data_IF_854943888327
#
_entry.id   IF_854943888327
#
_cell.length_a   1.000
_cell.length_b   1.000
_cell.length_c   1.000
_cell.angle_alpha   90.00
_cell.angle_beta   90.00
_cell.angle_gamma   90.00
#
_symmetry.space_group_name_H-M   'P 1'
#
loop_
_entity.id
_entity.type
_entity.pdbx_description
1 polymer ?
#
# COMPACT_ATOMS: atom_id res chain seq x y z
N UNK A 1 11.08 -27.52 5.55
CA UNK A 1 11.99 -26.31 5.92
C UNK A 1 11.37 -25.88 7.30
N UNK A 2 13.14 -25.07 7.81
CA UNK A 2 13.09 -24.77 9.32
C UNK A 2 12.68 -22.77 9.08
N UNK A 3 11.94 -22.14 10.13
CA UNK A 3 12.13 -20.84 9.69
C UNK A 3 13.37 -20.13 10.28
N UNK A 4 13.50 -19.18 9.49
CA UNK A 4 14.70 -18.27 9.33
C UNK A 4 13.97 -17.33 10.11
N UNK A 5 14.99 -17.34 11.79
CA UNK A 5 14.43 -16.17 12.94
C UNK A 5 14.77 -14.83 12.80
N UNK A 6 15.79 -14.48 11.89
CA UNK A 6 16.35 -13.19 11.17
C UNK A 6 14.94 -12.96 10.16
N UNK A 7 14.69 -13.87 9.45
CA UNK A 7 13.62 -13.24 8.63
C UNK A 7 12.14 -13.24 9.59
N UNK A 8 11.72 -14.26 10.38
CA UNK A 8 10.58 -13.71 11.56
C UNK A 8 10.80 -12.32 12.34
N UNK A 9 12.23 -12.36 12.77
CA UNK A 9 11.97 -11.29 13.62
C UNK A 9 11.90 -9.47 12.51
N UNK A 10 12.16 -9.66 10.88
CA UNK A 10 11.94 -8.68 10.31
C UNK A 10 10.30 -8.78 9.64
N UNK A 11 9.78 -9.61 9.62
CA UNK A 11 8.49 -9.39 9.16
C UNK A 11 7.78 -9.44 10.34
N UNK A 12 7.94 -9.51 11.77
CA UNK A 12 7.00 -8.65 12.59
C UNK A 12 7.73 -7.27 12.64
N UNK A 13 8.40 -7.00 12.52
CA UNK A 13 8.93 -5.21 12.59
C UNK A 13 8.28 -4.48 11.41
N UNK A 14 8.17 -5.25 10.51
CA UNK A 14 7.53 -4.35 8.94
C UNK A 14 6.30 -4.69 9.52
N UNK A 15 5.90 -5.81 9.69
CA UNK A 15 3.83 -5.59 9.81
C UNK A 15 3.81 -4.78 11.59
N UNK A 16 4.11 -4.66 12.45
CA UNK A 16 3.68 -3.67 13.43
C UNK A 16 3.84 -2.89 13.48
N UNK A 17 4.54 -2.22 12.30
CA UNK A 17 5.00 -0.56 11.68
C UNK A 17 3.83 -0.49 10.76
N UNK A 18 2.90 -1.51 10.44
CA UNK A 18 1.53 -1.36 9.44
C UNK A 18 1.91 -1.15 8.36
N UNK A 19 3.48 -2.09 7.56
CA UNK A 19 3.30 -2.20 6.66
C UNK A 19 3.25 -3.38 5.68
N UNK A 20 3.02 -3.44 4.53
CA UNK A 20 2.64 -4.24 3.91
C UNK A 20 4.02 -5.40 3.15
N UNK A 21 4.05 -6.53 2.97
CA UNK A 21 5.17 -7.65 2.29
C UNK A 21 4.56 -7.94 0.92
N UNK A 22 5.13 -7.01 0.01
CA UNK A 22 4.88 -7.53 -1.00
C UNK A 22 6.04 -8.53 -2.01
N UNK A 23 5.22 -9.39 -2.85
CA UNK A 23 5.76 -10.43 -3.44
C UNK A 23 7.26 -9.65 -4.05
N UNK A 24 6.86 -8.66 -4.79
CA UNK A 24 7.93 -8.11 -6.31
C UNK A 24 8.11 -6.37 -5.06
N UNK A 25 9.35 -6.42 -4.81
CA UNK A 25 10.13 -5.04 -4.25
C UNK A 25 10.77 -4.42 -5.62
N UNK A 26 10.88 -3.05 -5.74
CA UNK A 26 11.78 -2.44 -6.20
C UNK A 26 13.17 -2.28 -5.65
N UNK A 27 14.27 -2.32 -6.40
CA UNK A 27 15.02 -2.22 -6.34
C UNK A 27 16.32 -2.15 -7.38
N UNK A 28 17.23 -1.18 -6.60
CA UNK A 28 18.37 -0.63 -7.56
C UNK A 28 17.62 0.11 -9.02
N UNK A 29 17.34 -1.15 -9.81
CA UNK A 29 16.73 -1.09 -11.40
C UNK A 29 15.25 -1.96 -11.97
N UNK A 30 14.82 -2.56 -11.16
CA UNK A 30 13.82 -3.41 -11.50
C UNK A 30 13.17 -4.01 -9.54
N UNK A 31 12.60 -4.84 -10.77
CA UNK A 31 11.37 -5.60 -10.23
C UNK A 31 12.14 -6.97 -9.48
N UNK A 32 12.28 -6.99 -8.07
CA UNK A 32 12.97 -8.34 -7.28
C UNK A 32 12.17 -9.15 -6.75
N UNK A 33 12.16 -10.34 -6.33
CA UNK A 33 11.65 -10.71 -5.40
C UNK A 33 11.67 -10.62 -3.89
N UNK A 34 10.96 -10.24 -2.94
CA UNK A 34 11.44 -10.49 -1.74
C UNK A 34 11.23 -11.53 -1.16
N UNK A 35 12.36 -11.53 -0.33
CA UNK A 35 12.92 -12.80 0.15
C UNK A 35 12.20 -12.98 1.24
N UNK A 36 11.56 -12.22 2.11
CA UNK A 36 10.86 -11.66 3.54
C UNK A 36 9.11 -12.32 2.47
N UNK A 37 8.65 -12.16 1.66
CA UNK A 37 7.63 -12.61 0.93
C UNK A 37 7.57 -14.23 0.68
N UNK A 38 8.42 -14.90 0.41
CA UNK A 38 8.98 -16.11 0.00
C UNK A 38 9.28 -16.63 1.66
N UNK A 39 9.92 -16.14 2.14
CA UNK A 39 9.80 -16.97 3.59
C UNK A 39 8.41 -16.90 4.14
N UNK A 40 7.47 -15.86 4.59
CA UNK A 40 6.38 -15.97 4.73
C UNK A 40 5.09 -16.76 4.40
N UNK A 41 5.13 -17.38 2.63
CA UNK A 41 3.88 -18.11 2.20
C UNK A 41 4.91 -19.33 2.56
N UNK A 42 5.87 -19.68 2.86
CA UNK A 42 6.60 -21.04 2.82
C UNK A 42 6.10 -21.64 4.16
N UNK A 43 6.32 -20.76 5.26
CA UNK A 43 5.92 -21.38 6.45
C UNK A 43 4.46 -20.13 6.96
N UNK A 44 3.60 -20.11 6.04
CA UNK A 44 2.12 -19.19 6.40
C UNK A 44 1.00 -19.96 6.98
N UNK A 45 1.11 -21.58 7.03
CA UNK A 45 0.23 -22.19 7.89
C UNK A 45 1.18 -23.17 8.74
N UNK A 46 1.85 -23.28 9.02
CA UNK A 46 3.12 -24.04 9.34
C UNK A 46 3.28 -22.99 10.71
N UNK A 47 3.52 -22.01 10.89
CA UNK A 47 4.30 -21.04 12.03
C UNK A 47 3.26 -19.59 11.51
N UNK A 48 3.45 -18.59 10.40
CA UNK A 48 3.08 -17.36 10.85
C UNK A 48 1.87 -16.79 11.36
N UNK A 49 1.01 -17.88 10.74
CA UNK A 49 -1.10 -17.49 10.87
C UNK A 49 -0.97 -17.94 12.14
N UNK A 50 -0.86 -18.96 13.02
CA UNK A 50 -0.73 -19.02 14.78
C UNK A 50 0.09 -17.98 15.43
N UNK A 51 1.23 -17.66 14.86
CA UNK A 51 1.89 -16.73 15.64
C UNK A 51 1.48 -15.35 15.73
N UNK A 52 0.90 -14.68 14.55
CA UNK A 52 -0.10 -13.31 14.60
C UNK A 52 -1.68 -13.18 14.97
N UNK A 53 -2.17 -14.94 14.90
CA UNK A 53 -3.17 -14.96 15.74
C UNK A 53 -3.27 -15.09 17.19
N UNK A 54 -1.71 -15.86 17.68
CA UNK A 54 -1.64 -15.52 19.25
C UNK A 54 -1.45 -14.39 20.06
N UNK A 55 -1.12 -13.08 19.21
CA UNK A 55 -0.75 -11.56 19.54
C UNK A 55 -1.54 -10.82 18.82
N UNK A 56 -2.66 -11.36 18.77
CA UNK A 56 -4.14 -10.45 18.65
C UNK A 56 -4.31 -10.00 16.70
N UNK A 57 -3.86 -10.96 15.97
CA UNK A 57 -3.61 -9.98 14.41
C UNK A 57 -3.86 -11.41 13.83
N UNK A 58 -4.67 -10.83 13.02
CA UNK A 58 -5.57 -11.48 11.49
C UNK A 58 -3.92 -11.40 10.70
N UNK A 59 -3.13 -12.58 10.11
CA UNK A 59 -2.07 -12.17 9.09
C UNK A 59 -3.13 -12.56 8.14
N UNK A 60 -3.39 -11.41 6.78
CA UNK A 60 -3.53 -11.33 5.60
C UNK A 60 -3.10 -11.77 4.60
N UNK A 61 -3.09 -13.32 3.90
CA UNK A 61 -2.31 -13.54 2.65
C UNK A 61 -2.91 -13.25 1.65
N UNK A 62 -2.78 -12.25 0.72
CA UNK A 62 -3.27 -12.08 -0.61
C UNK A 62 -2.59 -12.44 -1.72
N UNK A 63 -3.37 -12.47 -2.97
CA UNK A 63 -2.38 -13.10 -4.21
C UNK A 63 -0.83 -11.63 -4.31
N UNK A 64 0.04 -12.24 -4.10
CA UNK A 64 1.14 -11.03 -4.28
C UNK A 64 1.47 -10.19 -3.20
N UNK A 65 0.89 -10.24 -2.34
CA UNK A 65 1.53 -9.70 -0.65
C UNK A 65 0.79 -9.85 0.33
N UNK A 66 0.98 -9.87 1.24
CA UNK A 66 0.76 -9.75 2.88
C UNK A 66 0.85 -8.76 3.90
N UNK A 67 -0.43 -9.03 4.91
CA UNK A 67 -0.17 -7.82 5.87
C UNK A 67 -1.30 -8.53 7.22
N UNK A 68 -0.99 -7.38 8.15
CA UNK A 68 -1.65 -8.06 9.43
C UNK A 68 -3.17 -6.84 9.79
N UNK A 69 -3.93 -7.31 10.44
CA UNK A 69 -4.91 -6.45 10.91
C UNK A 69 -5.24 -7.06 12.24
N UNK A 70 -5.60 -5.90 12.88
CA UNK A 70 -6.47 -6.04 14.31
C UNK A 70 -7.64 -6.98 14.46
N UNK A 71 -7.58 -8.37 15.22
CA UNK A 71 -8.81 -9.24 15.36
C UNK A 71 -9.35 -7.96 15.96
N UNK A 72 -9.34 -7.11 17.10
CA UNK A 72 -10.45 -5.76 17.90
C UNK A 72 -10.32 -4.62 17.17
N UNK A 73 -11.37 -3.94 17.36
CA UNK A 73 -11.93 -2.85 17.50
C UNK A 73 -10.30 -1.42 17.07
N UNK A 74 -9.70 -1.11 16.61
CA UNK A 74 -8.07 -0.51 16.41
C UNK A 74 -8.26 0.63 16.15
N UNK A 75 -8.64 1.73 16.40
CA UNK A 75 -8.63 3.02 15.69
C UNK A 75 -7.66 3.65 15.29
N UNK A 76 -6.50 3.37 15.46
CA UNK A 76 -5.52 4.00 15.16
C UNK A 76 -5.17 2.80 13.24
N UNK A 77 -5.60 1.93 13.51
CA UNK A 77 -5.54 0.71 12.29
C UNK A 77 -6.72 1.48 11.23
N UNK A 78 -8.25 1.84 11.51
CA UNK A 78 -9.26 2.67 10.71
C UNK A 78 -8.56 3.99 10.65
N UNK A 79 -8.05 4.89 11.21
CA UNK A 79 -7.84 5.95 10.50
C UNK A 79 -6.70 5.81 9.46
N UNK A 80 -5.63 5.10 9.89
CA UNK A 80 -4.74 4.60 8.27
C UNK A 80 -5.43 4.21 7.14
N UNK A 81 -6.47 3.30 7.40
CA UNK A 81 -7.47 2.78 6.28
C UNK A 81 -7.82 3.89 5.42
N UNK A 82 -8.36 4.53 6.45
CA UNK A 82 -8.73 5.89 5.56
C UNK A 82 -7.97 6.70 4.96
N UNK A 83 -7.03 6.93 5.50
CA UNK A 83 -5.76 7.71 4.53
C UNK A 83 -5.43 6.78 3.76
N UNK A 84 -4.81 5.81 3.49
CA UNK A 84 -5.03 4.92 2.41
C UNK A 84 -5.66 5.25 1.22
N UNK A 85 -6.79 5.13 1.61
CA UNK A 85 -8.69 5.03 0.74
C UNK A 85 -8.14 6.53 0.23
N UNK A 86 -7.91 7.44 1.37
CA UNK A 86 -8.12 9.24 0.68
C UNK A 86 -7.10 9.33 -0.26
N UNK A 87 -5.91 8.65 -0.24
CA UNK A 87 -4.65 9.06 -1.07
C UNK A 87 -5.10 8.32 -2.06
N UNK A 88 -5.57 6.97 -2.29
CA UNK A 88 -5.64 5.94 -3.60
C UNK A 88 -6.56 6.87 -4.49
N UNK A 89 -8.02 7.24 -3.64
CA UNK A 89 -8.79 8.06 -4.37
C UNK A 89 -8.27 9.63 -5.06
N UNK A 90 -7.69 10.37 -4.10
CA UNK A 90 -7.47 11.39 -4.98
C UNK A 90 -6.34 11.31 -6.14
N UNK A 91 -5.02 10.32 -6.01
CA UNK A 91 -4.30 9.76 -7.08
C UNK A 91 -5.06 9.30 -8.18
N UNK A 92 -5.92 8.37 -7.99
CA UNK A 92 -7.08 7.48 -9.06
C UNK A 92 -7.61 9.07 -9.78
N UNK A 93 -8.57 9.78 -8.86
CA UNK A 93 -9.04 10.64 -9.96
C UNK A 93 -8.57 11.73 -10.13
N UNK A 94 -6.97 11.89 -9.83
CA UNK A 94 -6.82 13.14 -10.06
C UNK A 94 -6.00 12.69 -11.71
N UNK A 95 -4.93 11.51 -11.53
CA UNK A 95 -4.10 11.38 -13.12
C UNK A 95 -4.92 11.06 -14.05
N UNK A 96 -6.44 10.77 -14.10
CA UNK A 96 -7.98 10.26 -14.76
C UNK A 96 -8.29 11.86 -15.31
N UNK A 97 -8.33 12.78 -14.43
CA UNK A 97 -8.63 13.82 -15.20
C UNK A 97 -7.81 14.68 -15.60
N UNK A 98 -6.10 14.39 -15.49
CA UNK A 98 -5.40 15.08 -15.85
C UNK A 98 -4.96 14.20 -17.43
N UNK A 99 -5.36 12.96 -17.92
CA UNK A 99 -5.49 12.85 -19.11
C UNK A 99 -5.27 11.06 -19.56
N UNK A 100 -4.24 10.43 -17.98
CA UNK A 100 -3.12 9.66 -18.03
C UNK A 100 -4.01 8.65 -17.87
N UNK A 101 -3.61 7.59 -18.27
CA UNK A 101 -4.37 6.13 -17.66
C UNK A 101 -3.97 5.42 -16.89
N UNK A 102 -4.59 4.84 -15.76
CA UNK A 102 -4.28 4.47 -14.55
C UNK A 102 -3.03 3.59 -14.63
N UNK A 103 -2.71 2.60 -15.78
CA UNK A 103 -0.85 2.32 -15.93
C UNK A 103 -0.06 3.09 -15.44
N UNK A 104 -0.48 4.67 -15.31
CA UNK A 104 0.72 5.62 -15.05
C UNK A 104 0.59 5.55 -13.39
N UNK A 105 -0.35 4.66 -12.79
CA UNK A 105 0.45 4.26 -11.51
C UNK A 105 0.39 3.29 -10.94
N UNK A 106 0.73 2.11 -11.78
CA UNK A 106 1.54 1.15 -11.65
C UNK A 106 2.47 0.12 -12.47
N UNK A 107 3.14 1.56 -12.96
CA UNK A 107 4.37 0.66 -14.37
C UNK A 107 5.57 1.70 -13.79
N UNK A 108 6.41 0.26 -13.13
CA UNK A 108 7.28 0.68 -12.40
C UNK A 108 8.39 1.52 -13.35
N UNK A 109 8.67 1.76 -14.54
CA UNK A 109 9.29 2.76 -15.26
C UNK A 109 8.63 3.99 -15.67
N UNK A 110 7.10 4.22 -15.68
CA UNK A 110 7.15 5.33 -15.16
C UNK A 110 6.48 6.20 -14.03
N UNK A 111 5.39 5.75 -13.58
CA UNK A 111 5.07 5.96 -12.20
C UNK A 111 4.68 7.49 -12.59
N UNK A 112 3.70 7.79 -11.27
CA UNK A 112 3.69 9.58 -11.23
C UNK A 112 4.74 10.33 -10.61
N UNK A 113 5.05 11.17 -11.53
CA UNK A 113 5.93 12.30 -10.95
C UNK A 113 5.55 13.41 -10.19
N UNK A 114 6.40 13.99 -9.22
CA UNK A 114 5.82 15.16 -8.62
C UNK A 114 5.20 16.02 -9.24
N UNK A 115 5.54 16.93 -10.46
CA UNK A 115 4.98 17.57 -10.95
C UNK A 115 3.46 16.93 -11.18
N UNK A 116 3.59 16.14 -11.69
CA UNK A 116 2.02 15.41 -11.65
C UNK A 116 1.10 15.45 -10.74
N UNK A 117 2.01 14.62 -9.22
CA UNK A 117 0.93 15.26 -7.98
C UNK A 117 0.97 16.56 -7.59
N UNK A 118 1.78 17.35 -7.88
CA UNK A 118 1.73 19.19 -7.50
C UNK A 118 0.19 19.41 -8.44
N UNK A 119 -0.16 19.12 -9.84
CA UNK A 119 -1.02 19.15 -10.12
C UNK A 119 -2.52 18.84 -10.15
N UNK A 120 -2.45 17.70 -9.71
CA UNK A 120 -3.62 17.30 -8.65
C UNK A 120 -3.53 17.71 -7.36
N UNK A 121 -2.87 17.95 -6.58
CA UNK A 121 -2.90 19.32 -5.29
C UNK A 121 -3.88 20.26 -5.21
N UNK A 122 -3.43 20.97 -6.64
CA UNK A 122 -3.78 21.97 -6.96
C UNK A 122 -5.43 22.52 -6.95
N UNK A 123 -5.90 21.19 -7.37
CA UNK A 123 -7.81 20.99 -7.23
C UNK A 123 -8.40 21.32 -6.24
N UNK A 124 -9.02 22.06 -5.92
CA UNK A 124 -10.23 22.11 -4.63
C UNK A 124 -10.64 20.70 -4.10
N UNK A 125 -11.41 20.24 -5.34
CA UNK A 125 -12.50 18.60 -4.66
C UNK A 125 -11.33 17.90 -4.26
N UNK A 126 -9.81 17.55 -4.66
CA UNK A 126 -8.76 16.68 -3.74
C UNK A 126 -8.49 17.76 -2.14
N UNK A 127 -8.11 18.29 -2.36
CA UNK A 127 -7.84 19.00 -0.98
C UNK A 127 -9.13 19.01 -0.32
N UNK A 128 -10.56 18.87 -0.78
CA UNK A 128 -11.46 18.53 0.37
C UNK A 128 -11.68 17.01 0.42
N UNK A 129 -10.91 16.38 -0.12
CA UNK A 129 -11.02 14.78 -0.34
C UNK A 129 -9.83 14.48 0.78
N UNK A 130 -8.83 14.92 0.92
CA UNK A 130 -7.65 14.81 1.56
C UNK A 130 -7.79 15.40 3.20
N UNK A 131 -8.88 16.51 3.22
CA UNK A 131 -8.80 17.12 4.37
C UNK A 131 -9.87 16.37 5.41
N UNK A 132 -10.69 15.94 5.03
CA UNK A 132 -11.79 14.36 5.22
C UNK A 132 -10.62 13.73 6.26
N UNK A 133 -9.67 13.15 5.32
CA UNK A 133 -9.10 11.83 5.76
C UNK A 133 -7.92 12.21 6.73
N UNK A 134 -7.81 13.79 7.29
CA UNK A 134 -7.20 14.32 8.46
C UNK A 134 -5.59 13.82 7.99
N UNK A 135 -5.38 14.35 6.29
CA UNK A 135 -4.14 14.59 5.29
C UNK A 135 -3.77 15.85 5.19
N UNK A 136 -2.99 16.89 5.80
CA UNK A 136 -2.93 18.21 6.06
C UNK A 136 -1.39 18.47 5.55
N UNK A 137 -0.29 17.38 5.05
CA UNK A 137 0.84 17.50 4.98
C UNK A 137 1.12 18.08 3.62
N UNK A 138 0.32 18.03 2.65
CA UNK A 138 0.22 18.33 1.47
C UNK A 138 0.57 16.61 0.86
N UNK A 139 0.16 16.76 -0.64
CA UNK A 139 -0.28 15.30 -1.03
C UNK A 139 1.40 14.44 -1.46
N UNK A 140 2.29 15.08 -1.96
CA UNK A 140 3.42 14.21 -1.84
C UNK A 140 3.81 14.09 -0.78
N UNK A 141 4.10 14.78 0.77
CA UNK A 141 4.44 14.01 2.19
C UNK A 141 3.60 13.19 2.29
N UNK A 142 2.16 13.33 2.34
CA UNK A 142 0.87 12.48 2.89
C UNK A 142 1.49 11.48 2.03
N UNK A 143 1.53 10.45 0.72
CA UNK A 143 2.03 9.92 0.00
C UNK A 143 3.35 8.82 0.30
N UNK A 144 4.25 9.67 0.68
CA UNK A 144 5.32 9.22 1.49
C UNK A 144 5.03 8.58 2.19
N UNK A 145 4.24 9.38 4.03
CA UNK A 145 4.33 9.26 4.99
C UNK A 145 3.06 7.55 4.97
N UNK A 146 2.12 7.97 4.21
CA UNK A 146 1.19 6.98 4.75
C UNK A 146 1.35 5.66 3.05
N UNK A 147 1.37 6.27 2.23
CA UNK A 147 1.66 4.92 1.66
C UNK A 147 3.28 4.13 1.52
N UNK A 148 4.29 5.17 1.28
CA UNK A 148 5.58 4.85 0.93
C UNK A 148 5.89 4.11 2.26
N UNK A 149 6.06 4.81 3.61
CA UNK A 149 6.37 3.77 4.69
C UNK A 149 5.54 2.60 5.28
N UNK A 150 4.94 2.69 4.28
CA UNK A 150 3.80 1.19 4.66
C UNK A 150 3.74 0.04 3.34
N UNK A 151 5.33 0.59 2.57
CA UNK A 151 5.22 -0.50 1.31
C UNK A 151 4.06 -0.86 0.16
N UNK A 152 3.05 0.44 0.32
CA UNK A 152 1.95 0.41 -0.28
C UNK A 152 2.32 1.17 -1.94
N UNK A 153 3.38 1.93 -1.59
CA UNK A 153 4.15 2.65 -3.03
C UNK A 153 5.14 2.67 -2.81
N UNK A 154 6.27 2.41 -4.02
CA UNK A 154 7.53 2.75 -3.75
C UNK A 154 8.03 4.38 -4.75
N UNK A 155 9.46 4.43 -5.03
CA UNK A 155 9.78 5.50 -5.90
C UNK A 155 10.55 4.66 -7.13
N UNK A 156 10.58 4.50 -8.09
CA UNK A 156 11.39 4.67 -8.91
C UNK A 156 12.67 4.79 -9.43
N UNK A 157 13.34 4.46 -10.37
CA UNK A 157 14.93 5.29 -10.79
C UNK A 157 14.96 6.69 -11.50
N UNK A 158 13.71 7.26 -11.35
CA UNK A 158 13.42 8.75 -11.78
C UNK A 158 13.09 9.09 -10.30
N UNK A 159 12.67 8.54 -8.81
CA UNK A 159 11.97 9.36 -8.47
C UNK A 159 10.39 9.30 -8.13
N UNK A 160 9.82 8.56 -9.22
CA UNK A 160 8.38 8.99 -9.42
C UNK A 160 7.82 7.81 -8.59
N UNK A 161 6.43 8.10 -8.37
CA UNK A 161 5.69 7.27 -7.45
C UNK A 161 4.68 6.14 -8.04
N UNK A 162 5.06 4.99 -7.53
CA UNK A 162 3.87 3.81 -8.40
C UNK A 162 3.59 3.05 -7.32
N UNK A 163 2.19 2.43 -7.40
CA UNK A 163 1.32 1.70 -6.47
C UNK A 163 2.29 0.34 -6.81
N UNK A 164 2.56 -0.49 -5.52
CA UNK A 164 3.38 -1.88 -5.39
C UNK A 164 1.86 -2.76 -5.54
N UNK A 165 2.71 -4.02 -5.87
CA UNK A 165 1.31 -5.27 -5.80
C UNK A 165 -0.08 -5.04 -4.67
N UNK A 166 0.25 -4.45 -3.42
CA UNK A 166 -0.91 -3.85 -2.73
C UNK A 166 -1.55 -2.91 -2.82
N UNK A 167 -0.68 -2.15 -3.46
CA UNK A 167 -1.49 -0.58 -3.85
C UNK A 167 -2.14 -0.50 -4.50
N UNK A 168 -2.07 -1.27 -5.66
CA UNK A 168 -2.59 -1.86 -6.76
C UNK A 168 -3.99 -2.81 -6.35
N UNK A 169 -3.34 -3.69 -5.87
CA UNK A 169 -4.94 -4.35 -5.31
C UNK A 169 -5.71 -3.67 -4.39
N UNK A 170 -5.16 -2.97 -3.45
CA UNK A 170 -6.40 -1.66 -2.37
C UNK A 170 -7.03 -1.04 -3.23
N UNK A 171 -5.92 -0.03 -4.54
CA UNK A 171 -7.09 0.78 -5.62
C UNK A 171 -8.04 -0.01 -6.40
N UNK A 172 -8.17 -1.67 -6.56
CA UNK A 172 -8.61 -2.27 -7.51
C UNK A 172 -9.85 -2.33 -6.71
N UNK A 173 -9.80 -2.69 -4.85
CA UNK A 173 -10.77 -2.64 -4.28
C UNK A 173 -11.77 -1.60 -3.83
N UNK A 174 -11.06 -0.25 -3.84
CA UNK A 174 -11.71 0.51 -3.61
C UNK A 174 -12.67 1.20 -5.22
N UNK A 175 -12.11 0.73 -6.06
CA UNK A 175 -13.14 1.06 -7.51
C UNK A 175 -13.51 0.41 -8.01
N UNK A 176 -13.42 -1.41 -7.74
CA UNK A 176 -14.49 -2.33 -8.25
C UNK A 176 -15.45 -2.55 -7.11
N UNK A 177 -15.43 -2.13 -5.89
CA UNK A 177 -16.32 -1.97 -4.50
C UNK A 177 -17.47 -1.17 -5.23
N UNK A 178 -17.81 -0.29 -6.16
CA UNK A 178 -18.82 0.53 -6.32
C UNK A 178 -19.70 0.40 -7.51
N UNK A 179 -19.48 -1.25 -7.89
CA UNK A 179 -20.80 -1.40 -9.85
C UNK A 179 -21.35 -2.14 -8.65
N UNK A 180 -21.18 -2.75 -7.71
CA UNK A 180 -22.34 -3.90 -6.91
C UNK A 180 -23.16 -2.81 -6.20
N UNK A 181 -23.69 -1.60 -6.62
CA UNK A 181 -24.54 -0.74 -5.97
C UNK A 181 -25.57 -0.03 -7.08
N UNK A 182 -25.52 -0.27 -8.20
CA UNK A 182 -26.59 -0.03 -9.34
C UNK A 182 -26.77 -1.46 -9.95
N UNK A 183 -28.23 -2.02 -9.79
CA UNK A 183 -28.76 -3.29 -10.62
C UNK A 183 -30.23 -3.44 -9.87
#
# INVERSE_FOLDING_TARGET
>A
MQVDQHASRKLYECFINGQVINELVFQDSGMVVNPLFEELVSNFDRYYRELYLNIGFELVLKKGFAFIRSIEADDAQNDIVRKVQGLLLVLGRGVTELGFQFELLTDPEVGVSNEIIEQIEQKEDKQEVLAACDLKGGLLTDIERVLGKRNIAFQNVKGNWVLSNAGKAFFDELFEGRVEGES
#
